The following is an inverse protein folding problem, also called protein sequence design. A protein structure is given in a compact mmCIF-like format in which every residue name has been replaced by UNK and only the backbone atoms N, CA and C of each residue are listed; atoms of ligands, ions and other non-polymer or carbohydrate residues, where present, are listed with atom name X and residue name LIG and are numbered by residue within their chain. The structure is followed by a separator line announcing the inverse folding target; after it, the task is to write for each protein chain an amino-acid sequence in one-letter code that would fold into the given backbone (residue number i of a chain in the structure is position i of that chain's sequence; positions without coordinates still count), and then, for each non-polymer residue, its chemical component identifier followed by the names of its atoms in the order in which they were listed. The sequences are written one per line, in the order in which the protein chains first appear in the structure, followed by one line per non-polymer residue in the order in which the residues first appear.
data_IF_728003152481
#
_entry.id   IF_728003152481
#
_cell.length_a   1.000
_cell.length_b   1.000
_cell.length_c   1.000
_cell.angle_alpha   90.00
_cell.angle_beta   90.00
_cell.angle_gamma   90.00
#
_symmetry.space_group_name_H-M   'P 1'
#
loop_
_entity.id
_entity.type
_entity.pdbx_description
1 polymer ?
#
# COMPACT_ATOMS: atom_id res chain seq x y z
N UNK A 1 13.44 -28.72 25.05
CA UNK A 1 13.97 -27.16 25.51
C UNK A 1 12.40 -26.84 26.20
N UNK A 2 12.81 -26.33 27.57
CA UNK A 2 11.57 -25.42 27.97
C UNK A 2 12.16 -24.11 28.38
N UNK A 3 10.84 -23.06 28.07
CA UNK A 3 11.48 -21.45 28.65
C UNK A 3 10.99 -21.59 30.02
N UNK A 4 10.95 -20.74 30.63
CA UNK A 4 10.80 -20.88 32.26
C UNK A 4 10.69 -19.49 32.46
N UNK A 5 9.63 -18.96 32.41
CA UNK A 5 8.92 -17.43 32.97
C UNK A 5 8.62 -17.23 34.35
N UNK A 6 10.14 -16.58 35.05
CA UNK A 6 9.91 -17.11 36.31
C UNK A 6 8.86 -15.87 37.32
N UNK A 7 8.14 -15.40 36.45
CA UNK A 7 7.20 -14.60 37.35
C UNK A 7 5.76 -15.29 37.22
N UNK A 8 5.49 -16.44 36.45
CA UNK A 8 4.39 -17.02 36.39
C UNK A 8 4.01 -18.73 36.54
N UNK A 9 5.66 -19.11 36.69
CA UNK A 9 5.25 -20.19 36.88
C UNK A 9 5.20 -21.74 36.01
N UNK A 10 5.36 -21.09 34.28
CA UNK A 10 4.41 -21.62 33.46
C UNK A 10 5.70 -21.86 32.63
N UNK A 11 5.88 -23.14 32.32
CA UNK A 11 6.58 -24.40 31.53
C UNK A 11 6.42 -23.90 30.00
N UNK A 12 6.64 -23.62 29.21
CA UNK A 12 6.23 -23.41 28.00
C UNK A 12 6.99 -24.33 26.75
N UNK A 13 6.36 -25.73 26.38
CA UNK A 13 6.81 -26.63 25.73
C UNK A 13 7.42 -26.14 23.90
N UNK A 14 8.73 -26.36 24.01
CA UNK A 14 9.59 -25.39 22.73
C UNK A 14 8.68 -26.39 21.04
N UNK A 15 8.14 -27.40 21.83
CA UNK A 15 7.70 -28.32 20.95
C UNK A 15 6.36 -27.93 19.93
N UNK A 16 5.78 -26.33 20.18
CA UNK A 16 4.96 -26.07 19.60
C UNK A 16 5.57 -24.46 18.76
N UNK A 17 6.98 -24.51 18.74
CA UNK A 17 7.46 -22.98 18.08
C UNK A 17 7.46 -23.91 16.65
N UNK A 18 6.96 -23.28 15.32
CA UNK A 18 6.77 -24.14 13.92
C UNK A 18 8.12 -22.84 13.61
N UNK A 19 9.54 -23.26 13.12
CA UNK A 19 10.66 -23.04 12.52
C UNK A 19 11.11 -21.56 13.19
N UNK A 20 11.90 -21.89 14.25
CA UNK A 20 13.41 -20.84 14.45
C UNK A 20 13.88 -20.55 13.11
N UNK A 21 13.65 -19.62 12.28
CA UNK A 21 14.63 -19.30 11.25
C UNK A 21 15.69 -18.13 11.94
N UNK A 22 16.69 -19.00 12.79
CA UNK A 22 17.86 -17.97 13.58
C UNK A 22 18.80 -17.08 12.97
N UNK A 23 18.67 -17.27 11.83
CA UNK A 23 20.28 -16.87 10.65
C UNK A 23 19.76 -15.05 10.33
N UNK A 24 18.53 -14.08 10.69
CA UNK A 24 18.64 -12.79 10.31
C UNK A 24 17.38 -11.87 11.65
N UNK A 25 17.16 -12.26 12.45
CA UNK A 25 16.41 -11.83 13.22
C UNK A 25 16.51 -11.27 14.95
N UNK A 26 17.05 -10.46 15.58
CA UNK A 26 17.35 -10.39 17.09
C UNK A 26 15.84 -10.71 18.00
N UNK A 27 14.57 -11.15 17.62
CA UNK A 27 13.46 -11.85 18.14
C UNK A 27 13.53 -13.37 17.51
N UNK A 28 13.15 -14.26 18.32
CA UNK A 28 12.72 -15.10 18.25
C UNK A 28 11.10 -15.25 18.31
N UNK A 29 10.07 -16.10 17.18
CA UNK A 29 9.17 -15.76 16.80
C UNK A 29 8.59 -17.29 17.58
N UNK A 30 7.55 -17.41 18.29
CA UNK A 30 7.03 -18.12 19.31
C UNK A 30 5.47 -18.44 18.69
N UNK A 31 5.24 -19.65 18.54
CA UNK A 31 3.72 -19.93 18.25
C UNK A 31 3.15 -20.67 19.54
N UNK A 32 1.96 -20.39 20.28
CA UNK A 32 1.58 -20.76 21.08
C UNK A 32 0.12 -21.22 20.66
N UNK A 33 -0.83 -22.56 20.63
CA UNK A 33 -2.15 -22.61 20.38
C UNK A 33 -2.24 -21.94 19.04
N UNK A 34 -1.59 -21.85 18.16
CA UNK A 34 -2.11 -21.38 16.88
C UNK A 34 -1.94 -19.83 16.81
N UNK A 35 -1.05 -19.01 17.66
CA UNK A 35 -1.47 -18.04 18.23
C UNK A 35 0.70 -17.83 18.01
N UNK A 36 0.49 -16.29 17.26
CA UNK A 36 1.86 -16.08 17.28
C UNK A 36 2.39 -14.65 18.21
N UNK A 37 3.69 -14.33 18.41
CA UNK A 37 4.94 -13.37 19.32
C UNK A 37 5.90 -13.51 19.40
N UNK A 38 6.33 -12.86 20.06
CA UNK A 38 8.00 -13.02 19.69
C UNK A 38 8.80 -12.66 21.11
N UNK A 39 9.75 -13.67 21.36
CA UNK A 39 10.94 -13.32 22.65
C UNK A 39 12.37 -12.75 21.91
N UNK A 40 12.51 -12.06 23.42
CA UNK A 40 14.28 -11.87 22.97
C UNK A 40 14.70 -13.05 23.05
N UNK A 41 15.66 -12.69 22.20
CA UNK A 41 16.61 -13.74 21.20
C UNK A 41 18.15 -14.28 22.88
N UNK A 42 18.12 -13.61 23.51
CA UNK A 42 19.25 -13.29 24.55
C UNK A 42 18.73 -14.08 25.63
N UNK A 43 17.77 -13.21 26.36
CA UNK A 43 16.92 -13.89 27.29
C UNK A 43 15.80 -14.75 27.78
N UNK A 44 15.17 -15.24 26.57
CA UNK A 44 14.03 -15.80 25.67
C UNK A 44 12.82 -14.99 26.56
N UNK A 45 12.29 -13.77 27.20
CA UNK A 45 11.69 -12.92 27.87
C UNK A 45 11.07 -12.55 26.85
N UNK A 46 9.44 -12.40 27.23
CA UNK A 46 8.21 -12.08 25.97
C UNK A 46 8.22 -10.70 26.07
N UNK A 47 8.81 -10.39 24.47
CA UNK A 47 8.21 -8.80 23.89
C UNK A 47 6.71 -9.21 23.46
N UNK A 48 6.39 -9.75 22.54
CA UNK A 48 4.80 -9.64 22.26
C UNK A 48 4.17 -10.96 22.63
N UNK A 49 3.45 -11.19 23.26
CA UNK A 49 2.18 -12.01 23.96
C UNK A 49 2.23 -13.01 22.26
N UNK A 50 1.92 -14.26 22.48
CA UNK A 50 1.35 -15.16 21.73
C UNK A 50 -0.50 -14.87 21.36
N UNK A 51 -0.64 -13.72 21.00
CA UNK A 51 -1.69 -13.37 20.96
C UNK A 51 -2.33 -13.36 19.39
N UNK A 52 -1.87 -13.15 18.49
CA UNK A 52 -1.63 -12.61 17.00
C UNK A 52 -1.92 -13.94 15.58
N UNK A 53 -3.31 -13.69 15.27
CA UNK A 53 -3.28 -14.84 14.18
C UNK A 53 -2.42 -14.93 13.00
N UNK A 54 -1.61 -13.69 13.05
CA UNK A 54 -0.48 -13.46 12.17
C UNK A 54 0.36 -12.63 12.69
N UNK A 55 1.55 -12.64 12.28
CA UNK A 55 2.89 -11.33 12.56
C UNK A 55 3.75 -11.28 11.52
N UNK A 56 4.04 -10.67 10.49
CA UNK A 56 5.29 -10.29 9.80
C UNK A 56 6.15 -10.08 10.22
N UNK A 57 7.91 -10.52 9.26
CA UNK A 57 8.60 -10.44 9.96
C UNK A 57 8.79 -8.76 10.14
N UNK A 58 9.60 -8.34 11.32
CA UNK A 58 9.99 -6.53 11.35
C UNK A 58 10.73 -6.28 10.54
N UNK A 59 10.49 -5.06 9.88
CA UNK A 59 11.65 -4.48 9.10
C UNK A 59 11.69 -2.98 10.01
N UNK A 60 13.42 -2.77 9.77
CA UNK A 60 13.62 -1.40 10.63
C UNK A 60 13.72 -0.47 9.23
N UNK A 61 12.80 0.67 9.84
CA UNK A 61 12.71 1.88 9.16
C UNK A 61 13.36 2.82 9.98
N UNK A 62 13.92 4.00 9.31
CA UNK A 62 14.51 5.13 9.96
C UNK A 62 13.64 5.97 9.44
N UNK A 63 13.47 6.28 11.00
CA UNK A 63 12.27 7.73 11.12
C UNK A 63 12.97 9.28 11.44
N UNK A 64 13.06 10.25 10.72
CA UNK A 64 13.33 11.49 11.06
C UNK A 64 12.32 12.47 11.98
N UNK A 65 12.70 12.55 13.22
CA UNK A 65 11.59 13.39 13.65
C UNK A 65 12.16 14.27 14.25
N UNK A 66 12.36 16.11 13.92
CA UNK A 66 12.51 17.76 14.70
C UNK A 66 14.04 17.37 14.36
N UNK A 67 14.94 16.31 13.05
CA UNK A 67 16.20 16.41 12.52
C UNK A 67 16.58 15.45 13.69
N UNK A 68 16.24 14.74 14.14
CA UNK A 68 16.74 13.26 15.24
C UNK A 68 16.37 11.58 14.06
N UNK A 69 17.07 11.63 13.65
CA UNK A 69 17.12 9.84 13.50
C UNK A 69 16.64 8.55 14.68
N UNK A 70 15.42 8.10 14.13
CA UNK A 70 15.38 7.51 15.69
C UNK A 70 14.51 6.03 14.38
N UNK A 71 15.43 4.64 14.91
CA UNK A 71 15.24 3.70 14.13
C UNK A 71 13.94 2.83 15.14
N UNK A 72 13.40 2.42 14.11
CA UNK A 72 11.84 1.70 14.74
C UNK A 72 11.89 0.29 13.88
N UNK A 73 11.18 -0.78 14.35
CA UNK A 73 10.95 -2.42 13.62
C UNK A 73 9.52 -2.31 13.61
N UNK A 74 9.25 -2.43 12.50
CA UNK A 74 7.59 -2.45 12.07
C UNK A 74 7.62 -3.80 11.77
N UNK A 75 6.21 -4.60 12.22
CA UNK A 75 5.88 -5.20 11.61
C UNK A 75 4.17 -5.40 11.75
N UNK A 76 3.50 -6.07 9.81
CA UNK A 76 2.15 -5.89 9.91
C UNK A 76 1.52 -7.18 11.36
N UNK A 77 0.42 -7.39 11.46
CA UNK A 77 -0.19 -8.50 12.32
C UNK A 77 -1.48 -8.34 12.07
N UNK A 78 -2.26 -9.59 12.24
CA UNK A 78 -3.59 -9.19 12.41
C UNK A 78 -3.73 -10.04 13.86
N UNK A 79 -5.16 -9.98 14.43
CA UNK A 79 -5.73 -10.08 15.42
C UNK A 79 -7.18 -10.50 15.75
N UNK A 80 -7.84 -11.02 15.81
CA UNK A 80 -9.43 -11.56 15.30
C UNK A 80 -9.83 -10.91 14.03
N UNK A 81 -8.99 -11.58 13.03
CA UNK A 81 -9.21 -11.31 11.83
C UNK A 81 -9.05 -9.63 11.05
N UNK A 82 -8.16 -8.84 11.91
CA UNK A 82 -8.56 -7.63 11.43
C UNK A 82 -6.76 -7.44 11.51
N UNK A 83 -6.27 -6.52 10.53
CA UNK A 83 -4.95 -6.12 10.62
C UNK A 83 -4.63 -4.88 11.35
N UNK A 84 -3.16 -4.70 11.38
CA UNK A 84 -3.01 -3.43 12.19
C UNK A 84 -1.21 -3.36 12.30
N UNK A 85 -0.57 -2.51 12.89
CA UNK A 85 0.88 -2.66 12.75
C UNK A 85 1.48 -2.20 13.92
N UNK A 86 2.73 -3.27 14.36
CA UNK A 86 2.85 -3.05 16.15
C UNK A 86 4.34 -2.94 15.74
N UNK A 87 5.26 -2.17 16.74
CA UNK A 87 6.86 -2.30 16.98
C UNK A 87 7.27 -3.41 17.24
N UNK A 88 8.28 -3.63 17.75
CA UNK A 88 8.91 -4.68 18.35
C UNK A 88 9.03 -4.39 19.55
N UNK A 89 8.52 -3.63 20.30
CA UNK A 89 7.82 -3.74 21.62
C UNK A 89 6.53 -3.88 22.13
N UNK A 90 6.05 -3.71 21.13
CA UNK A 90 4.34 -4.00 20.96
C UNK A 90 3.24 -2.91 21.19
N UNK A 91 3.87 -1.78 21.03
CA UNK A 91 3.29 -0.59 20.66
C UNK A 91 2.48 -0.91 19.95
N UNK A 92 1.08 -0.35 19.44
CA UNK A 92 0.42 -0.51 18.34
C UNK A 92 0.72 0.99 17.34
N UNK A 93 1.35 1.10 16.25
CA UNK A 93 1.43 2.10 15.39
C UNK A 93 0.12 2.06 14.53
N UNK A 94 -0.62 1.48 13.74
CA UNK A 94 -1.59 1.12 13.56
C UNK A 94 -2.76 0.31 14.37
N UNK A 95 -3.89 1.01 14.62
CA UNK A 95 -5.10 -0.06 15.82
C UNK A 95 -5.34 -1.34 14.03
N UNK A 96 -5.76 -2.26 15.17
CA UNK A 96 -6.14 -3.73 14.56
C UNK A 96 -7.87 -3.22 13.59
N UNK A 97 -8.02 -2.74 12.97
CA UNK A 97 -9.48 -1.91 12.67
C UNK A 97 -9.25 -2.41 10.52
N UNK A 98 -7.78 -2.77 10.28
CA UNK A 98 -8.39 -3.14 8.69
C UNK A 98 -8.68 -4.29 8.21
N UNK A 99 -9.77 -4.58 7.25
CA UNK A 99 -10.34 -6.15 6.71
C UNK A 99 -9.10 -6.05 6.08
N UNK A 100 -8.74 -5.46 5.56
CA UNK A 100 -7.45 -5.89 4.67
C UNK A 100 -6.44 -4.89 4.59
N UNK A 101 -5.26 -5.66 4.29
CA UNK A 101 -3.98 -4.71 3.86
C UNK A 101 -3.10 -5.60 2.90
N UNK A 102 -2.80 -4.31 1.73
CA UNK A 102 -1.95 -4.74 1.01
C UNK A 102 -0.71 -4.01 0.53
N UNK A 103 0.68 -4.80 -0.13
CA UNK A 103 1.41 -4.09 -0.63
C UNK A 103 0.67 -3.57 -2.03
N UNK A 104 0.39 -4.20 -3.19
CA UNK A 104 -0.06 -4.16 -4.08
C UNK A 104 -1.47 -4.44 -4.84
N UNK A 105 -2.09 -3.13 -4.96
CA UNK A 105 -3.91 -3.28 -5.49
C UNK A 105 -3.45 -3.20 -7.06
N UNK A 106 -2.29 -3.54 -8.01
CA UNK A 106 -2.45 -4.24 -9.24
C UNK A 106 -2.97 -5.20 -9.77
N UNK A 107 -2.77 -6.45 -8.28
CA UNK A 107 -2.60 -7.31 -8.44
C UNK A 107 -4.15 -8.14 -7.43
N UNK A 108 -5.38 -8.15 -7.67
CA UNK A 108 -6.42 -8.36 -6.56
C UNK A 108 -6.21 -9.82 -6.24
N UNK A 109 -5.44 -10.55 -7.20
CA UNK A 109 -5.61 -12.00 -7.32
C UNK A 109 -4.22 -12.49 -6.12
N UNK A 110 -3.50 -11.71 -5.58
CA UNK A 110 -2.18 -11.84 -4.77
C UNK A 110 -2.61 -12.44 -3.72
N UNK A 111 -2.29 -13.51 -3.03
CA UNK A 111 -2.47 -14.26 -1.69
C UNK A 111 -0.85 -14.19 -0.66
N UNK A 112 -0.05 -12.92 -1.26
CA UNK A 112 0.84 -12.89 -0.27
C UNK A 112 0.38 -11.93 0.84
N UNK A 113 0.59 -12.58 1.87
CA UNK A 113 0.51 -12.10 3.11
C UNK A 113 1.45 -10.49 3.38
N UNK A 114 0.81 -9.50 3.99
CA UNK A 114 1.44 -8.49 3.91
C UNK A 114 2.55 -8.45 4.84
N UNK A 115 3.52 -7.35 4.22
CA UNK A 115 4.42 -6.71 5.38
C UNK A 115 5.09 -5.84 5.85
N UNK A 116 5.81 -5.67 6.24
CA UNK A 116 6.69 -4.13 6.39
C UNK A 116 7.97 -4.00 5.49
N UNK A 117 8.31 -5.53 5.09
CA UNK A 117 10.01 -5.86 4.14
C UNK A 117 10.31 -4.99 2.70
N UNK A 118 9.26 -4.31 2.37
CA UNK A 118 9.45 -3.41 1.30
C UNK A 118 9.38 -1.98 1.58
N UNK A 119 10.13 -1.18 0.63
CA UNK A 119 9.35 0.90 0.65
C UNK A 119 8.82 1.30 0.42
N UNK A 120 7.21 0.20 -0.09
CA UNK A 120 6.07 0.38 -0.99
C UNK A 120 5.07 0.57 0.24
N UNK A 121 4.10 1.67 -0.40
CA UNK A 121 3.02 1.87 0.50
C UNK A 121 1.84 1.44 0.78
N UNK A 122 1.63 0.78 1.73
CA UNK A 122 0.32 0.02 2.12
C UNK A 122 -0.85 0.49 1.71
N UNK A 123 -1.62 -0.17 0.97
CA UNK A 123 -3.16 -0.08 0.38
C UNK A 123 -4.21 -0.72 1.79
N UNK A 124 -4.85 -0.43 2.74
CA UNK A 124 -5.62 -0.88 3.56
C UNK A 124 -7.44 -0.65 3.44
N UNK A 125 -7.97 -1.23 4.04
CA UNK A 125 -9.50 -1.46 3.86
C UNK A 125 -9.80 -1.45 4.94
N UNK A 126 -11.09 -1.12 5.05
CA UNK A 126 -12.74 -0.86 6.22
C UNK A 126 -13.61 -0.92 5.65
N UNK A 127 -14.68 -1.90 5.72
CA UNK A 127 -15.56 -2.03 4.88
C UNK A 127 -15.63 -2.41 3.40
N UNK A 128 -16.28 -1.32 2.82
CA UNK A 128 -15.92 -0.84 1.39
C UNK A 128 -15.07 0.31 1.11
N UNK A 129 -14.43 0.69 2.16
CA UNK A 129 -13.55 1.76 1.83
C UNK A 129 -11.82 1.80 2.05
N UNK A 130 -11.30 2.47 1.00
CA UNK A 130 -9.69 2.36 1.07
C UNK A 130 -9.27 3.33 1.28
N UNK A 131 -7.85 3.22 2.11
CA UNK A 131 -6.95 4.65 2.22
C UNK A 131 -5.14 4.07 1.93
N UNK A 132 -4.30 4.93 2.37
CA UNK A 132 -3.38 4.40 2.01
C UNK A 132 -2.18 4.82 3.57
N UNK A 133 -1.29 4.16 3.74
CA UNK A 133 -0.39 4.20 4.97
C UNK A 133 1.09 4.37 4.14
N UNK A 134 1.81 5.01 4.53
CA UNK A 134 3.12 4.99 4.36
C UNK A 134 4.07 3.59 4.57
N UNK A 135 5.30 3.42 4.28
CA UNK A 135 5.88 2.20 4.40
C UNK A 135 6.14 2.42 6.03
N UNK A 136 5.97 3.56 6.63
CA UNK A 136 6.44 3.76 8.33
C UNK A 136 5.45 3.81 9.21
N UNK A 137 4.45 3.10 8.37
CA UNK A 137 2.67 2.75 8.94
C UNK A 137 2.13 4.46 9.14
N UNK A 138 2.28 5.71 8.71
CA UNK A 138 1.78 6.68 9.05
C UNK A 138 0.26 6.80 7.81
N UNK A 139 -0.55 7.06 8.18
CA UNK A 139 -1.49 7.43 7.43
C UNK A 139 -1.17 8.69 6.43
N UNK A 140 -1.05 8.19 4.97
CA UNK A 140 -1.10 9.39 4.17
C UNK A 140 -1.97 9.26 3.70
N UNK A 141 -3.32 8.61 3.21
CA UNK A 141 -4.41 9.13 2.83
C UNK A 141 -5.29 8.23 3.56
N UNK A 142 -6.54 8.88 4.54
CA UNK A 142 -7.58 8.58 5.15
C UNK A 142 -8.77 7.34 4.22
N UNK A 143 -9.18 6.60 5.01
CA UNK A 143 -9.91 5.22 4.52
C UNK A 143 -11.21 5.67 4.15
N UNK A 144 -11.43 6.30 3.25
CA UNK A 144 -12.63 6.98 2.61
C UNK A 144 -13.17 6.68 1.32
N UNK A 145 -12.04 6.59 0.65
CA UNK A 145 -12.24 5.94 -1.07
C UNK A 145 -12.92 5.16 -1.61
N UNK A 146 -13.59 4.70 -2.33
CA UNK A 146 -14.38 3.52 -3.03
C UNK A 146 -12.61 3.31 -3.49
N UNK A 147 -11.61 3.23 -4.44
CA UNK A 147 -10.81 2.57 -4.74
C UNK A 147 -9.53 3.84 -4.84
N UNK A 148 -8.03 3.30 -4.91
CA UNK A 148 -7.00 4.18 -4.48
C UNK A 148 -5.92 3.36 -5.39
N UNK A 149 -5.36 4.19 -6.29
CA UNK A 149 -4.79 3.46 -7.36
C UNK A 149 -2.90 3.57 -6.36
N UNK A 150 -2.33 3.40 -7.40
CA UNK A 150 -0.54 3.23 -7.01
C UNK A 150 0.05 4.78 -7.46
N UNK A 151 0.90 5.28 -6.62
CA UNK A 151 1.38 6.50 -6.95
C UNK A 151 2.33 6.36 -8.01
N UNK A 152 1.61 7.20 -9.07
CA UNK A 152 3.06 7.02 -10.37
C UNK A 152 2.98 8.94 -11.00
N UNK A 153 4.23 9.06 -10.94
CA UNK A 153 4.36 10.51 -11.30
C UNK A 153 3.97 11.40 -10.17
N UNK A 154 4.30 11.07 -9.27
CA UNK A 154 3.67 11.66 -7.49
C UNK A 154 2.40 11.82 -7.24
N UNK A 155 1.30 11.21 -8.07
CA UNK A 155 -0.20 11.69 -8.00
C UNK A 155 -0.82 9.95 -7.95
N UNK A 156 -1.66 9.55 -7.25
CA UNK A 156 -2.55 8.48 -7.20
C UNK A 156 -3.84 8.39 -7.55
N UNK A 157 -4.40 8.05 -8.44
CA UNK A 157 -6.03 7.76 -8.84
C UNK A 157 -6.82 7.85 -7.59
N UNK A 158 -8.12 8.40 -7.44
CA UNK A 158 -8.83 8.00 -6.36
C UNK A 158 -10.08 7.92 -7.24
N UNK A 159 -11.32 7.01 -7.09
CA UNK A 159 -12.66 7.45 -6.60
C UNK A 159 -13.30 7.19 -5.40
N UNK A 160 -14.29 8.28 -5.82
CA UNK A 160 -15.46 8.18 -4.98
C UNK A 160 -16.92 8.51 -5.00
N UNK A 161 -17.71 7.89 -4.96
CA UNK A 161 -19.29 8.46 -5.60
C UNK A 161 -19.30 8.39 -6.87
N UNK A 162 -18.55 7.21 -7.73
CA UNK A 162 -18.73 6.32 -9.52
C UNK A 162 -17.99 8.11 -9.72
N UNK A 163 -16.48 8.88 -9.46
CA UNK A 163 -16.23 9.59 -9.73
C UNK A 163 -14.69 9.45 -9.73
N UNK A 164 -13.55 10.18 -10.36
CA UNK A 164 -12.35 9.48 -10.37
C UNK A 164 -11.42 11.22 -10.11
N UNK A 165 -10.73 11.38 -9.20
CA UNK A 165 -9.60 12.58 -9.14
C UNK A 165 -8.08 11.84 -8.64
N UNK A 166 -7.46 12.82 -8.19
CA UNK A 166 -6.07 12.68 -7.70
C UNK A 166 -5.46 12.97 -6.20
N UNK A 167 -5.23 12.20 -5.78
CA UNK A 167 -4.75 13.10 -4.62
C UNK A 167 -2.77 12.89 -4.68
N UNK A 168 -2.30 13.96 -4.51
CA UNK A 168 -0.23 13.79 -4.00
C UNK A 168 0.05 12.69 -2.66
N UNK A 169 1.05 12.77 -2.07
CA UNK A 169 1.53 12.47 -1.38
C UNK A 169 1.36 12.79 0.27
N UNK A 170 1.02 13.80 0.17
CA UNK A 170 0.51 14.63 1.34
C UNK A 170 -1.27 13.42 1.44
N UNK A 171 -1.97 12.97 0.86
CA UNK A 171 -3.47 12.53 0.56
C UNK A 171 -4.39 13.94 0.62
N UNK A 172 -3.60 14.98 0.09
CA UNK A 172 -4.14 16.11 -0.56
C UNK A 172 -5.03 15.82 -2.01
N UNK A 173 -6.42 16.15 -2.06
CA UNK A 173 -6.61 15.70 -3.54
C UNK A 173 -6.48 17.09 -3.76
N UNK A 174 -5.62 16.97 -5.51
CA UNK A 174 -5.16 17.96 -5.93
C UNK A 174 -5.63 18.26 -7.59
N UNK A 175 -5.90 16.95 -7.74
CA UNK A 175 -7.12 17.35 -9.35
C UNK A 175 -8.47 16.59 -8.61
N UNK A 176 -9.52 17.60 -8.81
CA UNK A 176 -10.85 17.01 -8.21
C UNK A 176 -11.63 15.81 -8.75
N UNK A 177 -12.54 15.05 -7.65
CA UNK A 177 -12.99 14.07 -7.92
C UNK A 177 -14.48 14.47 -8.57
N UNK A 178 -14.28 14.13 -9.93
CA UNK A 178 -15.15 14.78 -11.20
C UNK A 178 -15.66 14.01 -12.42
N UNK A 179 -14.78 13.01 -12.55
CA UNK A 179 -14.18 13.01 -13.87
C UNK A 179 -14.73 11.27 -14.23
N UNK A 180 -15.38 10.97 -15.15
CA UNK A 180 -15.80 9.54 -15.49
C UNK A 180 -15.07 8.83 -15.44
N UNK A 181 -13.69 8.54 -15.80
CA UNK A 181 -12.17 7.65 -15.24
C UNK A 181 -11.55 8.72 -15.42
N UNK A 182 -10.05 8.43 -14.55
CA UNK A 182 -8.75 8.83 -14.44
C UNK A 182 -8.20 7.56 -14.79
N UNK A 183 -6.91 7.84 -15.29
CA UNK A 183 -5.84 7.14 -15.40
C UNK A 183 -4.40 7.30 -15.02
N UNK A 184 -3.22 6.38 -14.71
CA UNK A 184 -2.60 6.73 -14.22
C UNK A 184 -1.60 7.58 -14.88
N UNK A 185 -0.96 8.54 -14.29
CA UNK A 185 0.15 9.10 -14.38
C UNK A 185 1.21 8.82 -15.72
N UNK A 186 2.22 8.79 -16.51
CA UNK A 186 2.82 8.37 -17.29
C UNK A 186 3.75 9.40 -18.02
N UNK A 187 5.59 9.74 -17.72
CA UNK A 187 5.90 10.77 -17.91
C UNK A 187 4.81 12.43 -18.08
N UNK A 188 4.53 12.17 -16.97
CA UNK A 188 4.00 13.56 -16.48
C UNK A 188 2.61 14.11 -16.87
N UNK A 189 2.30 12.88 -17.98
CA UNK A 189 0.42 13.07 -18.41
C UNK A 189 -0.41 12.01 -18.24
N UNK A 190 -1.55 12.50 -17.59
CA UNK A 190 -2.92 11.06 -17.32
C UNK A 190 -3.91 11.68 -18.37
N UNK A 191 -4.53 10.37 -18.63
CA UNK A 191 -5.62 10.45 -19.79
C UNK A 191 -7.42 10.65 -18.47
N UNK A 192 -7.86 11.25 -18.88
CA UNK A 192 -9.29 11.97 -18.39
C UNK A 192 -10.11 10.90 -19.34
N UNK A 193 -10.97 10.66 -18.33
CA UNK A 193 -12.40 10.15 -19.47
C UNK A 193 -13.48 11.31 -18.97
N UNK A 194 -14.25 12.19 -19.75
CA UNK A 194 -14.81 13.35 -19.95
C UNK A 194 -16.39 13.13 -20.11
N UNK A 195 -16.35 12.16 -20.68
CA UNK A 195 -17.80 11.57 -21.28
C UNK A 195 -17.43 9.97 -21.92
N UNK A 196 -19.11 9.10 -22.24
CA UNK A 196 -18.38 8.13 -22.64
C UNK A 196 -17.60 7.88 -24.13
N UNK A 197 -16.88 8.71 -24.63
CA UNK A 197 -16.15 9.26 -25.70
C UNK A 197 -15.16 9.70 -25.97
N UNK A 198 -15.01 10.76 -25.29
CA UNK A 198 -14.17 11.81 -25.17
C UNK A 198 -13.09 11.37 -24.09
N UNK A 199 -11.84 11.79 -24.71
CA UNK A 199 -10.54 11.72 -23.54
C UNK A 199 -9.41 13.05 -23.80
N UNK A 200 -9.39 13.41 -22.41
CA UNK A 200 -8.25 14.59 -22.57
C UNK A 200 -6.96 14.14 -21.90
N UNK A 201 -5.95 14.78 -22.32
CA UNK A 201 -4.89 14.48 -21.69
C UNK A 201 -4.65 15.79 -20.32
N UNK A 202 -4.28 15.40 -19.28
CA UNK A 202 -3.29 16.40 -18.24
C UNK A 202 -2.29 15.87 -17.71
N UNK A 203 -1.93 17.36 -17.48
CA UNK A 203 -0.73 17.25 -16.77
C UNK A 203 -0.16 17.10 -14.70
N UNK A 204 0.41 16.87 -14.14
CA UNK A 204 0.54 16.43 -12.88
C UNK A 204 0.00 17.91 -12.17
N UNK A 205 -0.02 19.04 -12.92
CA UNK A 205 -1.12 20.21 -12.41
C UNK A 205 -2.12 20.11 -12.69
N UNK A 206 -2.96 19.38 -13.43
CA UNK A 206 -4.06 19.26 -14.09
C UNK A 206 -4.64 20.34 -14.59
N UNK A 207 -3.57 20.38 -15.38
CA UNK A 207 -4.19 21.38 -16.59
C UNK A 207 -3.69 20.68 -17.84
N UNK A 208 -4.96 21.07 -19.26
CA UNK A 208 -5.31 20.03 -19.67
C UNK A 208 -4.09 20.64 -21.13
N UNK A 209 -3.35 19.80 -21.28
CA UNK A 209 -2.41 19.56 -22.55
C UNK A 209 -2.66 19.25 -23.89
N UNK A 210 -3.23 18.19 -23.61
CA UNK A 210 -4.52 17.95 -24.74
C UNK A 210 -5.81 17.63 -25.10
N UNK A 211 -6.68 18.85 -25.80
CA UNK A 211 -7.90 18.93 -25.41
C UNK A 211 -8.25 17.60 -25.46
N UNK A 212 -10.00 17.62 -25.60
CA UNK A 212 -10.79 16.69 -25.25
C UNK A 212 -10.87 15.78 -26.63
N UNK A 213 -10.70 15.08 -27.21
CA UNK A 213 -10.99 14.21 -28.53
C UNK A 213 -11.71 12.70 -28.30
N UNK A 214 -12.03 12.50 -29.37
CA UNK A 214 -13.40 11.23 -29.64
C UNK A 214 -12.18 10.15 -29.94
N UNK A 215 -12.13 8.87 -28.74
CA UNK A 215 -11.07 7.86 -29.02
C UNK A 215 -12.46 6.50 -28.03
N UNK A 216 -12.13 5.58 -28.30
CA UNK A 216 -12.80 4.38 -27.87
C UNK A 216 -12.08 3.75 -26.68
N UNK A 217 -10.83 3.94 -26.73
CA UNK A 217 -9.50 3.51 -26.01
C UNK A 217 -8.61 4.64 -26.10
N UNK A 218 -7.61 4.67 -24.98
CA UNK A 218 -6.47 5.61 -24.62
C UNK A 218 -5.34 4.80 -24.24
N UNK A 219 -4.29 4.50 -24.12
CA UNK A 219 -3.06 4.03 -23.35
C UNK A 219 -2.36 5.19 -22.72
N UNK A 220 -1.33 4.86 -22.18
CA UNK A 220 -0.42 5.59 -21.44
C UNK A 220 0.62 6.46 -21.94
N UNK A 221 1.20 7.09 -21.76
CA UNK A 221 2.83 8.04 -22.77
C UNK A 221 3.29 6.90 -22.14
N UNK A 222 4.26 6.58 -23.10
CA UNK A 222 6.00 5.85 -23.17
C UNK A 222 6.58 5.80 -24.42
N UNK A 223 7.95 6.77 -23.89
CA UNK A 223 8.69 7.34 -24.55
C UNK A 223 8.20 8.31 -25.61
N UNK A 224 7.23 9.09 -25.14
CA UNK A 224 6.73 10.35 -25.52
C UNK A 224 6.03 10.14 -26.62
N UNK A 225 5.38 8.46 -26.62
CA UNK A 225 3.93 8.32 -27.45
C UNK A 225 3.02 7.50 -26.91
N UNK A 226 1.55 7.61 -27.34
CA UNK A 226 0.30 6.99 -26.83
C UNK A 226 -0.42 6.61 -27.81
N UNK A 227 -0.84 4.97 -27.63
CA UNK A 227 -1.65 4.57 -28.13
C UNK A 227 -2.98 5.04 -28.32
N UNK A 228 -3.78 5.40 -29.18
CA UNK A 228 -5.34 5.48 -29.01
C UNK A 228 -5.91 4.85 -30.15
N UNK A 229 -7.13 4.22 -30.39
CA UNK A 229 -8.35 3.80 -31.17
C UNK A 229 -9.40 4.89 -30.94
N UNK A 230 -9.47 4.49 -32.27
CA UNK A 230 -10.91 5.10 -32.80
C UNK A 230 -11.60 4.59 -33.78
N UNK A 231 -12.66 3.75 -33.52
CA UNK A 231 -13.36 2.52 -34.59
C UNK A 231 -12.13 1.19 -34.42
N UNK A 232 -12.29 0.82 -35.70
CA UNK A 232 -11.01 -0.33 -35.57
C UNK A 232 -9.33 -0.11 -36.39
N UNK A 233 -9.46 1.57 -35.88
CA UNK A 233 -7.89 2.33 -36.02
C UNK A 233 -7.13 2.29 -35.00
N UNK A 234 -6.31 2.08 -34.96
CA UNK A 234 -5.21 2.37 -33.93
C UNK A 234 -4.38 2.98 -34.54
N UNK A 235 -4.08 4.26 -33.80
CA UNK A 235 -3.40 5.60 -34.33
C UNK A 235 -2.42 5.56 -32.74
N UNK A 236 -1.18 6.73 -33.02
CA UNK A 236 0.16 7.01 -32.10
C UNK A 236 -0.05 8.94 -32.23
N UNK A 237 -0.14 8.86 -30.97
CA UNK A 237 -0.02 10.74 -30.44
C UNK A 237 1.29 11.12 -30.14
N UNK A 238 1.40 12.04 -30.27
CA UNK A 238 2.56 12.49 -29.62
C UNK A 238 2.29 13.39 -28.10
N UNK A 239 2.91 13.91 -27.60
CA UNK A 239 2.46 14.37 -25.96
C UNK A 239 2.05 15.56 -26.58
N UNK A 240 1.74 16.30 -27.46
CA UNK A 240 1.13 17.35 -27.81
C UNK A 240 -0.27 16.94 -28.23
N UNK A 241 -0.21 15.52 -28.61
CA UNK A 241 -1.59 15.11 -29.10
C UNK A 241 -1.38 15.34 -30.49
N UNK A 242 -0.48 15.09 -31.81
CA UNK A 242 -0.41 15.08 -32.79
C UNK A 242 -0.34 13.87 -33.34
N UNK A 243 -1.09 13.50 -34.50
CA UNK A 243 -1.15 11.81 -34.93
C UNK A 243 -0.31 11.77 -35.65
N UNK A 244 1.06 10.66 -35.22
CA UNK A 244 2.25 10.26 -35.88
C UNK A 244 1.80 9.67 -37.31
N UNK A 245 2.31 9.80 -38.19
CA UNK A 245 2.49 9.19 -39.42
C UNK A 245 3.09 7.61 -39.44
N UNK A 246 1.90 6.41 -39.89
CA UNK A 246 3.14 5.41 -39.60
C UNK A 246 4.17 5.45 -40.91
#
# INVERSE_FOLDING_TARGET
FFIYEEKKKKEVLLSDFAQLDQRKHPDLYAVVSGKVGTLDSENFTTKLPCAYDYLSDFATRMKITNGVRTEQRLAVCRLNGKYGIVNSEGKQIQPMAFDELRKDVSDPSSKELPDMGSAHDLHVRIGDKWGILTADGEQLAEVKFDSVGVFHDGLAVVKAAERYGYIDRSGAIVIPIQWMAAYDFSEGLAALRVDKKHFQFINTAGTVVIKSKKYDSVGRFRNGICRVVKGVKVKWIDTKGKELKD
#
